data_IF_040524531424
#
_entry.id   IF_040524531424
#
_cell.length_a   1.000
_cell.length_b   1.000
_cell.length_c   1.000
_cell.angle_alpha   90.00
_cell.angle_beta   90.00
_cell.angle_gamma   90.00
#
_symmetry.space_group_name_H-M   'P 1'
#
loop_
_entity.id
_entity.type
_entity.pdbx_description
1 polymer ?
#
# COMPACT_ATOMS: atom_id res chain seq x y z
N UNK A 1 19.14 -9.07 -10.40
CA UNK A 1 18.08 -10.02 -9.55
C UNK A 1 16.88 -8.44 -9.47
N UNK A 2 15.96 -8.71 -9.75
CA UNK A 2 15.18 -7.77 -9.83
C UNK A 2 14.58 -7.90 -7.78
N UNK A 3 14.17 -9.47 -7.15
CA UNK A 3 13.58 -8.89 -5.49
C UNK A 3 14.63 -9.03 -5.00
N UNK A 4 15.91 -8.95 -5.09
CA UNK A 4 16.73 -8.83 -3.40
C UNK A 4 16.72 -7.09 -3.53
N UNK A 5 16.26 -6.55 -4.81
CA UNK A 5 16.59 -4.76 -4.33
C UNK A 5 15.17 -4.00 -3.90
N UNK A 6 14.33 -5.04 -4.83
CA UNK A 6 12.75 -4.17 -4.93
C UNK A 6 12.23 -4.18 -3.45
N UNK A 7 11.80 -2.86 -2.95
CA UNK A 7 10.47 -2.81 -2.04
C UNK A 7 9.08 -2.87 -2.61
N UNK A 8 8.61 -4.31 -1.55
CA UNK A 8 6.91 -4.34 -2.18
C UNK A 8 5.94 -3.76 -1.68
N UNK A 9 5.51 -2.58 -2.03
CA UNK A 9 3.97 -2.31 -1.23
C UNK A 9 3.03 -2.37 -1.77
N UNK A 10 2.23 -3.06 -0.59
CA UNK A 10 0.85 -3.66 -0.13
C UNK A 10 0.27 -2.14 0.05
N UNK A 11 -0.42 -1.76 -0.66
CA UNK A 11 -1.37 -0.62 -0.12
C UNK A 11 -2.87 -1.61 0.31
N UNK A 12 -3.06 -2.20 -0.11
CA UNK A 12 -4.30 -3.29 0.76
C UNK A 12 -3.83 -4.61 1.45
N UNK A 13 -4.21 -4.56 2.83
CA UNK A 13 -3.75 -5.94 3.70
C UNK A 13 -4.37 -6.95 2.91
N UNK A 14 -5.34 -6.98 2.47
CA UNK A 14 -6.11 -7.92 2.05
C UNK A 14 -5.01 -9.08 0.77
N UNK A 15 -4.54 -8.03 0.00
CA UNK A 15 -3.52 -8.57 -1.27
C UNK A 15 -2.14 -9.40 -0.48
N UNK A 16 -1.90 -9.33 0.77
CA UNK A 16 -1.31 -10.68 1.70
C UNK A 16 -1.73 -11.31 2.05
N UNK A 17 -3.31 -11.55 1.89
CA UNK A 17 -3.93 -12.59 2.62
C UNK A 17 -3.73 -13.59 1.13
N UNK A 18 -3.94 -13.18 -0.10
CA UNK A 18 -4.22 -13.47 -1.50
C UNK A 18 -3.05 -14.44 -1.74
N UNK A 19 -1.60 -13.63 -1.67
CA UNK A 19 -0.27 -14.28 -2.14
C UNK A 19 -0.07 -15.40 -2.40
N UNK A 20 -0.30 -16.07 -0.67
CA UNK A 20 -0.28 -17.62 -0.43
C UNK A 20 -0.83 -18.45 -1.44
N UNK A 21 -2.32 -18.23 -2.12
CA UNK A 21 -2.93 -18.69 -2.78
C UNK A 21 -2.74 -18.37 -4.20
N UNK A 22 -1.88 -17.32 -4.50
CA UNK A 22 -1.27 -17.30 -6.04
C UNK A 22 -0.15 -17.87 -6.48
N UNK A 23 1.00 -17.83 -5.00
CA UNK A 23 1.98 -18.08 -5.21
C UNK A 23 2.94 -19.20 -4.41
N UNK A 24 3.49 -20.57 -4.88
CA UNK A 24 4.51 -21.13 -4.28
C UNK A 24 5.30 -20.69 -3.22
N UNK A 25 5.25 -21.50 -1.96
CA UNK A 25 6.65 -20.97 -1.33
C UNK A 25 7.74 -20.36 -1.49
N UNK A 26 8.71 -21.12 -2.39
CA UNK A 26 9.74 -21.28 -3.06
C UNK A 26 9.87 -19.16 -3.72
N UNK A 27 8.60 -18.38 -4.63
CA UNK A 27 8.30 -17.20 -4.98
C UNK A 27 7.99 -16.74 -3.47
N UNK A 28 7.41 -16.86 -2.30
CA UNK A 28 6.85 -16.38 -1.18
C UNK A 28 8.72 -15.75 -0.90
N UNK A 29 9.65 -16.69 -0.73
CA UNK A 29 10.86 -16.84 -0.09
C UNK A 29 11.71 -15.33 -0.72
N UNK A 30 11.06 -15.23 -1.52
CA UNK A 30 12.03 -14.17 -2.69
C UNK A 30 11.60 -12.83 -2.17
N UNK A 31 10.69 -12.34 -1.39
CA UNK A 31 10.18 -11.32 -0.63
C UNK A 31 10.81 -10.60 -0.19
N UNK A 32 12.00 -9.69 -0.38
CA UNK A 32 13.21 -9.41 0.98
C UNK A 32 12.58 -8.42 1.66
N UNK A 33 11.89 -7.43 1.08
CA UNK A 33 11.30 -5.76 2.00
C UNK A 33 10.12 -5.55 1.26
N UNK A 34 9.33 -5.77 2.50
CA UNK A 34 7.78 -5.21 2.18
C UNK A 34 7.29 -4.31 2.85
N UNK A 35 6.17 -3.59 2.39
CA UNK A 35 5.23 -2.70 3.46
C UNK A 35 4.17 -2.74 2.93
N UNK A 36 3.43 -3.08 4.08
CA UNK A 36 1.92 -3.12 4.07
C UNK A 36 1.12 -2.02 4.80
N UNK A 37 -0.02 -1.00 4.30
CA UNK A 37 -0.29 -0.64 4.59
C UNK A 37 -2.08 -0.76 4.91
N UNK A 38 -2.63 -0.46 6.21
CA UNK A 38 -3.77 -0.47 6.09
C UNK A 38 -4.85 0.06 5.39
N UNK A 39 -6.18 -0.42 5.08
CA UNK A 39 -7.36 0.15 4.14
C UNK A 39 -7.58 1.22 4.45
N UNK A 40 -7.91 1.68 2.78
CA UNK A 40 -8.14 3.56 3.25
C UNK A 40 -9.52 3.25 3.91
N UNK A 41 -9.92 4.75 4.66
CA UNK A 41 -10.83 4.65 5.33
C UNK A 41 -12.39 5.21 4.46
N UNK A 42 -13.23 3.97 4.53
CA UNK A 42 -14.63 4.53 3.91
C UNK A 42 -15.28 3.56 2.82
N UNK A 43 -13.80 2.54 2.69
CA UNK A 43 -14.56 1.11 1.78
C UNK A 43 -15.63 0.79 3.30
N UNK A 44 -16.58 0.17 2.90
CA UNK A 44 -17.52 -0.64 3.76
C UNK A 44 -17.01 -2.08 4.33
N UNK A 45 -15.81 -2.06 4.67
CA UNK A 45 -15.00 -3.42 4.59
C UNK A 45 -13.59 -2.90 5.37
N UNK A 46 -13.57 -1.83 5.97
CA UNK A 46 -12.62 -1.67 6.64
C UNK A 46 -12.61 -1.83 8.14
N UNK A 47 -13.94 -2.34 8.49
CA UNK A 47 -14.37 -2.64 10.02
C UNK A 47 -13.97 -4.18 10.12
N UNK A 48 -13.50 -5.11 9.01
CA UNK A 48 -13.71 -6.17 8.87
C UNK A 48 -12.19 -6.30 8.81
N UNK A 49 -11.82 -5.99 8.07
CA UNK A 49 -10.02 -5.74 7.91
C UNK A 49 -9.19 -5.70 8.91
N UNK A 50 -9.72 -4.61 10.09
CA UNK A 50 -8.93 -4.27 11.56
C UNK A 50 -9.60 -5.56 11.80
N UNK A 51 -10.35 -6.61 12.45
CA UNK A 51 -10.43 -7.78 13.09
C UNK A 51 -10.08 -8.89 11.89
N UNK A 52 -9.17 -8.89 11.14
CA UNK A 52 -8.39 -9.98 10.72
C UNK A 52 -6.67 -9.44 10.81
N UNK A 53 -6.14 -8.68 11.21
CA UNK A 53 -5.30 -8.44 11.76
C UNK A 53 -4.32 -9.82 11.76
N UNK A 54 -4.93 -10.77 12.95
CA UNK A 54 -4.31 -11.91 13.13
C UNK A 54 -4.10 -12.69 11.44
N UNK A 55 -4.91 -12.72 11.03
CA UNK A 55 -4.94 -13.33 8.77
C UNK A 55 -3.49 -12.84 8.56
N UNK A 56 -4.08 -11.38 8.13
CA UNK A 56 -2.78 -10.71 7.59
C UNK A 56 -1.23 -11.09 7.77
N UNK A 57 -1.36 -11.14 9.11
CA UNK A 57 0.13 -11.52 10.04
C UNK A 57 0.29 -13.17 9.77
N UNK A 58 -0.20 -13.91 9.84
CA UNK A 58 0.03 -15.46 9.54
C UNK A 58 0.23 -15.30 8.00
N UNK A 59 -0.67 -14.63 7.15
CA UNK A 59 0.35 -15.11 5.77
C UNK A 59 1.25 -14.10 5.81
N UNK A 60 1.93 -13.30 6.08
CA UNK A 60 3.23 -12.49 6.52
C UNK A 60 4.21 -13.53 6.99
N UNK A 61 4.04 -14.80 8.01
CA UNK A 61 5.09 -15.46 8.27
C UNK A 61 5.00 -16.35 7.11
N UNK A 62 4.35 -15.96 6.22
CA UNK A 62 4.75 -17.38 4.71
C UNK A 62 5.87 -16.35 4.38
N UNK A 63 6.33 -15.39 4.22
CA UNK A 63 7.50 -14.76 3.78
C UNK A 63 8.72 -15.20 4.64
N UNK A 64 9.16 -16.09 4.46
CA UNK A 64 9.90 -16.72 5.69
C UNK A 64 11.64 -15.67 4.58
N UNK A 65 11.64 -15.38 3.67
CA UNK A 65 13.18 -14.66 3.22
C UNK A 65 13.10 -13.20 3.58
N UNK A 66 11.78 -12.58 4.43
CA UNK A 66 11.88 -10.98 4.86
C UNK A 66 13.41 -10.27 5.49
N UNK A 67 13.55 -9.49 4.83
CA UNK A 67 14.55 -8.72 5.70
C UNK A 67 14.34 -7.44 6.45
N UNK A 68 13.13 -6.82 5.59
CA UNK A 68 12.30 -5.92 6.55
C UNK A 68 11.00 -6.25 5.99
N UNK A 69 10.29 -5.94 7.41
CA UNK A 69 8.85 -5.26 7.40
C UNK A 69 8.18 -4.42 8.04
N UNK A 70 7.60 -3.44 6.81
CA UNK A 70 7.08 -2.07 7.66
C UNK A 70 5.48 -2.36 7.65
N UNK A 71 4.56 -2.22 8.64
CA UNK A 71 3.39 -2.17 8.65
C UNK A 71 2.73 -0.42 9.38
N UNK A 72 2.23 -0.51 8.02
CA UNK A 72 1.94 1.41 7.92
C UNK A 72 0.40 1.50 8.05
N UNK A 73 0.15 1.81 9.27
CA UNK A 73 -1.26 2.19 9.98
C UNK A 73 -1.65 3.78 9.31
N UNK A 74 -2.66 3.87 8.24
CA UNK A 74 -2.96 4.77 8.30
C UNK A 74 -3.96 5.79 9.90
N UNK A 75 -3.75 7.23 9.81
CA UNK A 75 -3.95 7.99 10.54
C UNK A 75 -5.59 7.62 11.45
N UNK A 76 -6.40 7.16 10.32
CA UNK A 76 -8.01 6.83 10.82
C UNK A 76 -8.05 5.37 11.79
N UNK A 77 -6.70 4.71 11.35
CA UNK A 77 -6.58 3.80 12.51
C UNK A 77 -5.15 3.32 12.86
N UNK A 78 -4.72 4.13 13.63
CA UNK A 78 -3.81 4.61 14.80
C UNK A 78 -4.38 5.18 16.28
N UNK A 79 -5.99 4.78 16.28
CA UNK A 79 -6.25 4.64 17.49
C UNK A 79 -6.06 3.50 18.60
N UNK A 80 -4.98 3.72 19.88
CA UNK A 80 -4.45 2.67 20.57
C UNK A 80 -5.13 1.55 20.82
N UNK A 81 -6.53 0.79 20.62
CA UNK A 81 -6.97 -0.07 20.06
C UNK A 81 -6.57 -1.30 18.88
N UNK A 82 -6.91 -0.05 17.67
CA UNK A 82 -6.37 -1.04 16.49
C UNK A 82 -4.73 -1.15 16.31
N UNK A 83 -4.10 -0.80 17.20
CA UNK A 83 -2.61 -0.83 17.50
C UNK A 83 -2.52 -2.30 18.20
N UNK A 84 -2.89 -2.08 19.94
CA UNK A 84 -3.05 -3.11 20.63
C UNK A 84 -3.29 -4.25 19.70
N UNK A 85 -4.79 -4.10 18.55
CA UNK A 85 -5.10 -5.36 18.17
C UNK A 85 -3.98 -6.15 16.91
N UNK A 86 -3.12 -5.13 16.34
CA UNK A 86 -2.22 -5.40 15.46
C UNK A 86 -1.15 -5.91 16.35
N UNK A 87 -0.46 -6.06 17.43
CA UNK A 87 0.38 -5.95 18.39
C UNK A 87 0.30 -7.26 19.15
N UNK A 88 -0.50 -7.48 19.59
CA UNK A 88 -0.64 -9.40 19.91
C UNK A 88 -1.00 -10.01 18.81
N UNK A 89 -1.41 -10.47 17.70
CA UNK A 89 -0.63 -11.12 16.88
C UNK A 89 0.62 -11.05 16.83
N UNK A 90 1.07 -9.78 16.27
CA UNK A 90 2.61 -9.26 15.41
C UNK A 90 3.33 -10.17 16.70
N UNK A 91 2.64 -9.84 17.73
CA UNK A 91 4.02 -10.59 19.05
C UNK A 91 4.05 -11.78 19.36
N UNK A 92 3.39 -12.47 19.09
CA UNK A 92 2.96 -13.92 19.03
C UNK A 92 3.46 -14.72 17.43
N UNK A 93 3.69 -14.04 16.31
CA UNK A 93 3.81 -14.49 15.37
C UNK A 93 5.15 -15.31 15.37
N UNK A 94 5.66 -16.10 14.36
CA UNK A 94 6.77 -16.36 14.19
C UNK A 94 6.95 -15.79 12.70
N UNK A 95 7.42 -14.10 12.72
CA UNK A 95 7.89 -13.45 11.31
C UNK A 95 9.09 -13.60 11.44
N UNK A 96 9.74 -13.53 9.80
CA UNK A 96 11.23 -13.71 9.72
C UNK A 96 12.16 -12.63 10.39
N UNK A 97 11.00 -11.59 10.62
CA UNK A 97 11.47 -10.54 10.97
C UNK A 97 10.79 -9.54 11.91
N UNK A 98 11.25 -8.88 13.03
CA UNK A 98 10.09 -8.17 13.90
C UNK A 98 9.55 -6.28 12.79
N UNK A 99 8.67 -6.17 12.67
CA UNK A 99 8.17 -5.25 11.97
C UNK A 99 8.03 -4.38 12.52
N UNK A 100 8.49 -2.94 11.48
CA UNK A 100 8.66 -1.80 12.09
C UNK A 100 6.80 -1.04 12.23
N UNK A 101 6.23 -0.42 12.73
CA UNK A 101 5.01 -0.18 12.91
C UNK A 101 5.00 1.52 13.00
N UNK A 102 4.48 2.03 11.81
CA UNK A 102 4.44 3.09 11.28
C UNK A 102 2.78 3.87 11.57
N UNK A 103 2.67 4.67 12.13
CA UNK A 103 1.16 5.16 12.59
C UNK A 103 0.79 6.27 11.41
N UNK A 104 1.94 6.39 10.73
CA UNK A 104 2.35 7.78 9.59
C UNK A 104 0.96 8.55 9.61
N UNK A 105 0.30 10.00 9.81
CA UNK A 105 -0.46 10.52 8.49
C UNK A 105 0.32 10.70 7.19
N UNK A 106 -0.07 9.85 6.40
CA UNK A 106 0.42 10.05 5.30
C UNK A 106 -0.25 11.12 4.17
N UNK A 107 -0.42 12.15 5.09
CA UNK A 107 -0.61 13.61 4.14
C UNK A 107 0.80 13.76 3.19
N UNK A 108 0.27 13.81 2.00
CA UNK A 108 1.21 14.32 0.74
C UNK A 108 1.80 13.38 0.16
N UNK A 109 1.49 12.03 -0.19
CA UNK A 109 1.32 11.56 -2.11
C UNK A 109 0.51 12.34 -2.30
N UNK A 110 0.72 14.49 -2.20
CA UNK A 110 -0.25 14.23 -3.67
C UNK A 110 -0.23 14.01 -4.96
N UNK A 111 -1.51 13.66 -5.54
CA UNK A 111 -1.24 13.22 -7.03
C UNK A 111 -0.83 13.96 -7.70
N UNK A 112 0.54 13.76 -8.31
CA UNK A 112 1.24 14.33 -9.33
C UNK A 112 0.85 15.08 -9.74
N UNK A 113 0.67 16.60 -9.39
CA UNK A 113 -0.02 17.93 -9.99
C UNK A 113 -0.07 17.81 -11.98
N UNK A 114 -1.36 17.50 -12.96
CA UNK A 114 -0.85 16.98 -13.94
C UNK A 114 -0.23 18.23 -14.41
N UNK A 115 -0.53 19.51 -14.21
CA UNK A 115 0.06 21.09 -14.07
C UNK A 115 1.65 21.14 -14.42
N UNK A 116 2.20 20.12 -13.31
CA UNK A 116 3.84 20.31 -13.19
C UNK A 116 4.63 19.31 -13.54
N UNK A 117 4.12 18.16 -14.83
CA UNK A 117 4.67 17.79 -15.13
C UNK A 117 5.69 17.98 -16.13
N UNK A 118 6.96 18.09 -15.73
CA UNK A 118 8.12 18.64 -16.39
C UNK A 118 7.99 17.42 -17.49
N UNK A 119 8.20 17.64 -18.90
CA UNK A 119 8.34 16.41 -20.14
C UNK A 119 8.88 15.42 -19.68
N UNK A 120 8.81 14.56 -20.16
CA UNK A 120 9.50 13.32 -20.02
C UNK A 120 10.87 13.38 -21.21
N UNK A 121 11.86 13.77 -20.98
CA UNK A 121 12.76 13.68 -22.54
C UNK A 121 12.62 12.88 -23.54
N UNK A 122 11.72 11.72 -22.97
CA UNK A 122 11.89 10.20 -24.39
C UNK A 122 10.49 10.50 -25.23
N UNK A 123 9.51 11.08 -24.19
CA UNK A 123 8.11 11.46 -25.06
C UNK A 123 8.05 12.81 -25.15
N UNK A 124 8.55 13.80 -25.57
CA UNK A 124 7.65 15.22 -25.32
C UNK A 124 6.32 15.03 -25.80
N UNK A 125 5.34 15.22 -24.68
CA UNK A 125 3.70 15.10 -24.85
C UNK A 125 3.47 15.65 -26.27
N UNK A 126 2.24 14.88 -26.31
CA UNK A 126 1.38 15.53 -27.68
C UNK A 126 1.31 17.78 -27.67
N UNK A 127 1.50 18.26 -28.64
CA UNK A 127 1.31 19.25 -28.90
C UNK A 127 -0.33 19.31 -29.26
N UNK A 128 -1.06 19.80 -27.58
CA UNK A 128 -2.28 20.19 -28.54
C UNK A 128 -2.29 21.69 -28.64
N UNK A 129 -2.96 21.64 -29.97
CA UNK A 129 -2.88 22.89 -30.77
C UNK A 129 -4.32 23.75 -29.56
N UNK A 130 -4.44 24.95 -29.64
CA UNK A 130 -5.74 25.59 -28.93
C UNK A 130 -6.61 25.38 -29.56
N UNK A 131 -7.57 24.56 -28.06
CA UNK A 131 -9.34 24.97 -28.01
C UNK A 131 -9.38 26.44 -27.04
N UNK A 132 -9.43 27.48 -27.81
CA UNK A 132 -10.21 28.22 -27.04
C UNK A 132 -11.35 28.08 -27.18
N UNK A 133 -12.40 27.55 -26.55
CA UNK A 133 -14.14 27.45 -26.73
C UNK A 133 -14.57 28.88 -26.22
N UNK A 134 -14.79 29.92 -27.36
CA UNK A 134 -15.48 30.99 -27.04
C UNK A 134 -16.99 30.30 -26.15
N UNK A 135 -17.06 31.35 -25.06
CA UNK A 135 -18.68 30.89 -24.85
C UNK A 135 -19.30 32.07 -25.65
N UNK A 136 -20.41 31.60 -26.45
CA UNK A 136 -21.20 32.55 -27.10
C UNK A 136 -22.31 32.38 -26.29
N UNK A 137 -22.99 33.10 -25.61
CA UNK A 137 -24.36 33.60 -25.57
C UNK A 137 -24.96 33.63 -26.46
N UNK A 138 -25.96 32.55 -26.11
CA UNK A 138 -27.50 33.02 -26.48
C UNK A 138 -28.63 31.80 -27.00
N UNK A 139 -29.32 31.91 -26.04
CA UNK A 139 -31.08 31.39 -26.53
C UNK A 139 -31.43 30.43 -27.45
N UNK A 140 -32.26 29.86 -26.47
CA UNK A 140 -33.46 29.73 -27.16
C UNK A 140 -34.20 28.45 -25.90
#
# INVERSE_FOLDING_TARGET
MLYTKTCFYISNPRTALELPSHMPQSRLSLFRHVAVESAPWGENIAPRIIGRWKEVVDALEMLDGLQTLWIILRPTFGVAWSVEDLMEPVDRAALAVRPHISQTRIFSMAPVNPSKREPCPRHPGPQHPDSEFEVDDDFF
#
